data_IF_330775503003
#
_entry.id   IF_330775503003
#
_cell.length_a   1.000
_cell.length_b   1.000
_cell.length_c   1.000
_cell.angle_alpha   90.00
_cell.angle_beta   90.00
_cell.angle_gamma   90.00
#
_symmetry.space_group_name_H-M   'P 1'
#
loop_
_entity.id
_entity.type
_entity.pdbx_description
1 polymer ?
#
# COMPACT_ATOMS: atom_id res chain seq x y z
N UNK A 1 -16.35 -2.17 0.87
CA UNK A 1 -16.11 -3.85 0.67
C UNK A 1 -14.50 -3.59 -0.07
N UNK A 2 -13.07 -3.79 0.10
CA UNK A 2 -12.24 -3.80 -0.66
C UNK A 2 -11.92 -5.10 -1.47
N UNK A 3 -11.52 -4.73 -2.76
CA UNK A 3 -10.88 -5.60 -3.53
C UNK A 3 -9.46 -6.17 -3.31
N UNK A 4 -8.74 -7.47 -2.97
CA UNK A 4 -7.79 -7.73 -2.96
C UNK A 4 -6.80 -8.07 -3.98
N UNK A 5 -5.72 -7.60 -3.94
CA UNK A 5 -4.36 -8.24 -4.41
C UNK A 5 -4.44 -7.08 -6.01
N UNK A 6 -5.32 -6.35 -6.21
CA UNK A 6 -5.60 -5.38 -7.54
C UNK A 6 -4.13 -4.94 -8.14
N UNK A 7 -4.24 -5.24 -9.33
CA UNK A 7 -3.34 -5.00 -10.11
C UNK A 7 -3.53 -3.51 -10.49
N UNK A 8 -2.40 -2.82 -10.57
CA UNK A 8 -2.15 -1.81 -11.30
C UNK A 8 -0.87 -1.38 -12.01
N UNK A 9 -1.54 -0.66 -12.98
CA UNK A 9 -0.58 -0.41 -14.25
C UNK A 9 -0.18 1.08 -14.29
N UNK A 10 1.55 0.90 -13.95
CA UNK A 10 1.93 2.55 -14.00
C UNK A 10 2.89 2.87 -14.81
N UNK A 11 3.23 3.51 -15.98
CA UNK A 11 4.09 3.85 -16.65
C UNK A 11 4.48 2.12 -17.13
N UNK A 12 3.77 1.43 -17.41
CA UNK A 12 4.58 0.01 -18.07
C UNK A 12 5.22 -1.13 -17.20
N UNK A 13 4.84 -0.78 -15.74
CA UNK A 13 4.95 -1.56 -14.39
C UNK A 13 4.10 -1.86 -14.48
N UNK A 14 3.69 -2.84 -13.56
CA UNK A 14 2.97 -3.55 -12.92
C UNK A 14 3.00 -3.09 -11.47
N UNK A 15 1.87 -2.83 -10.32
CA UNK A 15 1.92 -3.23 -9.24
C UNK A 15 0.63 -3.70 -8.75
N UNK A 16 0.56 -4.57 -7.32
CA UNK A 16 -0.24 -5.31 -7.02
C UNK A 16 -0.35 -4.18 -5.01
N UNK A 17 -1.53 -3.76 -4.75
CA UNK A 17 -2.07 -3.63 -3.78
C UNK A 17 -2.86 -4.67 -3.07
N UNK A 18 -2.38 -4.27 -1.61
CA UNK A 18 -3.21 -5.37 -0.81
C UNK A 18 -4.68 -5.49 -0.92
N UNK A 19 -5.45 -3.97 -0.63
CA UNK A 19 -6.67 -3.58 -0.74
C UNK A 19 -6.80 -2.63 -1.61
N UNK A 20 -7.81 -2.58 -2.03
CA UNK A 20 -8.32 -1.25 -2.90
C UNK A 20 -9.79 -0.85 -2.70
N UNK A 21 -9.95 -0.07 -2.68
CA UNK A 21 -11.40 0.88 -2.41
C UNK A 21 -11.28 1.77 -3.90
N UNK A 22 -12.72 1.05 -4.80
CA UNK A 22 -13.01 1.86 -5.87
C UNK A 22 -11.90 2.70 -6.90
N UNK A 23 -10.99 2.47 -7.21
CA UNK A 23 -9.97 3.12 -7.34
C UNK A 23 -9.36 4.32 -6.62
N UNK A 24 -10.05 4.64 -5.65
CA UNK A 24 -9.31 6.02 -5.10
C UNK A 24 -8.78 5.50 -3.58
N UNK A 25 -8.69 4.66 -2.82
CA UNK A 25 -8.19 4.29 -1.83
C UNK A 25 -7.32 3.17 -2.39
N UNK A 26 -5.67 2.74 -2.15
CA UNK A 26 -5.13 1.53 -1.46
C UNK A 26 -5.13 1.54 0.07
N UNK A 27 -5.07 0.51 0.29
CA UNK A 27 -4.56 0.02 1.58
C UNK A 27 -2.97 -1.55 1.84
N UNK A 28 -2.16 -0.99 2.42
CA UNK A 28 -1.28 -2.00 2.03
C UNK A 28 -0.59 -2.08 3.93
N UNK A 29 -0.94 -3.47 3.79
CA UNK A 29 0.14 -4.58 4.52
C UNK A 29 1.29 -4.50 4.92
N UNK A 30 2.44 -3.79 5.90
CA UNK A 30 3.48 -3.84 6.59
C UNK A 30 4.00 -4.75 7.41
N UNK A 31 3.87 -6.35 6.91
CA UNK A 31 4.25 -7.40 7.61
C UNK A 31 5.99 -6.40 7.93
N UNK A 32 6.50 -7.86 9.72
CA UNK A 32 7.71 -7.33 10.05
C UNK A 32 8.59 -8.00 8.96
N UNK A 33 8.85 -8.79 7.97
CA UNK A 33 9.55 -8.86 7.29
C UNK A 33 9.32 -8.54 5.90
N UNK A 34 8.80 -7.28 5.63
CA UNK A 34 8.85 -6.91 4.01
C UNK A 34 10.03 -6.53 3.87
N UNK A 35 10.83 -5.61 4.85
CA UNK A 35 12.04 -4.43 4.50
C UNK A 35 13.36 -5.39 3.72
N UNK A 36 12.61 -6.81 4.70
CA UNK A 36 14.39 -7.46 4.45
C UNK A 36 14.17 -8.66 3.15
N UNK A 37 12.69 -9.42 3.10
CA UNK A 37 12.47 -10.26 2.21
C UNK A 37 11.94 -9.64 1.02
N UNK A 38 11.43 -8.53 0.66
CA UNK A 38 11.20 -7.59 -0.44
C UNK A 38 12.42 -7.41 -1.48
N UNK A 39 13.56 -7.28 -0.95
CA UNK A 39 15.21 -7.45 -1.23
C UNK A 39 15.01 -8.47 -2.87
N UNK A 40 15.53 -7.65 -3.83
CA UNK A 40 15.87 -8.62 -4.96
C UNK A 40 17.04 -9.58 -4.71
N UNK A 41 17.81 -10.58 -5.02
CA UNK A 41 18.74 -11.11 -4.53
C UNK A 41 19.86 -10.11 -5.35
N UNK A 42 20.80 -9.88 -3.95
CA UNK A 42 21.91 -8.80 -4.76
C UNK A 42 21.69 -7.10 -4.29
N UNK A 43 20.07 -6.95 -4.03
CA UNK A 43 19.57 -6.11 -3.85
C UNK A 43 20.38 -5.12 -2.73
N UNK A 44 20.89 -3.89 -2.20
CA UNK A 44 21.12 -3.31 -1.46
C UNK A 44 19.65 -2.84 -0.70
N UNK A 45 19.91 -2.97 0.54
CA UNK A 45 19.01 -2.42 1.60
C UNK A 45 18.27 -1.05 0.79
N UNK A 46 18.83 0.19 1.02
CA UNK A 46 18.57 1.32 0.59
C UNK A 46 18.39 1.81 -0.99
N UNK A 47 18.52 0.51 -1.67
CA UNK A 47 17.78 0.40 -2.92
C UNK A 47 16.53 -0.23 -3.18
N UNK A 48 16.01 -0.96 -2.41
CA UNK A 48 14.38 -1.73 -1.82
C UNK A 48 14.01 -0.56 -1.29
N UNK A 49 14.46 -0.03 -0.51
CA UNK A 49 13.53 1.39 0.46
C UNK A 49 13.27 2.05 -0.72
N UNK A 50 14.29 2.29 -1.85
CA UNK A 50 14.39 3.61 -3.00
C UNK A 50 12.92 2.96 -3.87
N UNK A 51 13.24 1.87 -3.96
CA UNK A 51 11.82 1.64 -4.87
C UNK A 51 10.62 1.11 -4.48
N UNK A 52 10.61 0.58 -3.30
CA UNK A 52 9.42 0.96 -2.62
C UNK A 52 8.31 2.18 -2.12
N UNK A 53 9.33 3.21 -2.31
CA UNK A 53 8.61 4.41 -2.45
C UNK A 53 8.56 4.90 -3.61
N UNK A 54 8.91 4.88 -5.00
CA UNK A 54 8.99 4.99 -6.33
C UNK A 54 7.92 4.83 -6.60
N UNK A 55 7.86 3.42 -6.24
CA UNK A 55 6.26 2.84 -6.48
C UNK A 55 4.88 3.48 -5.84
N UNK A 56 5.02 3.63 -4.20
CA UNK A 56 4.27 4.69 -3.30
C UNK A 56 4.23 5.71 -4.27
N UNK A 57 5.05 6.70 -4.65
CA UNK A 57 4.95 7.90 -5.32
C UNK A 57 4.03 7.85 -6.70
N UNK A 58 4.51 6.49 -7.29
CA UNK A 58 3.74 6.29 -8.52
C UNK A 58 2.46 6.14 -8.62
N UNK A 59 1.63 5.42 -7.18
CA UNK A 59 0.22 4.94 -7.15
C UNK A 59 -0.30 6.09 -6.57
N UNK A 60 0.51 7.25 -5.86
CA UNK A 60 -0.37 8.52 -5.67
C UNK A 60 -0.03 9.31 -6.78
N UNK A 61 0.46 9.66 -7.38
CA UNK A 61 0.56 10.31 -9.03
C UNK A 61 -0.82 10.00 -9.80
N UNK A 62 -1.29 8.17 -9.61
CA UNK A 62 -2.64 7.79 -10.06
C UNK A 62 -3.84 8.57 -9.59
N UNK A 63 -3.38 9.33 -8.51
CA UNK A 63 -4.85 9.58 -7.85
C UNK A 63 -4.83 8.77 -6.33
N UNK A 64 -4.42 8.29 -6.16
CA UNK A 64 -4.93 7.15 -5.15
C UNK A 64 -4.24 7.79 -3.76
N UNK A 65 -5.13 7.87 -3.02
CA UNK A 65 -4.95 7.49 -1.03
C UNK A 65 -4.19 6.91 -0.64
N UNK A 66 -2.99 6.35 -0.33
CA UNK A 66 -2.56 5.66 0.62
C UNK A 66 -2.34 5.15 1.78
N UNK A 67 -3.49 4.23 2.32
CA UNK A 67 -2.98 4.18 3.88
C UNK A 67 -2.37 2.69 3.86
N UNK A 68 -1.66 2.68 5.08
CA UNK A 68 -0.89 1.82 5.61
C UNK A 68 -0.42 1.15 7.00
N UNK A 69 -1.03 -0.10 7.11
CA UNK A 69 -0.87 -0.39 8.53
C UNK A 69 0.19 -1.49 8.95
N UNK A 70 0.45 -2.00 10.33
CA UNK A 70 1.28 -3.21 10.46
C UNK A 70 0.88 -4.20 11.36
N UNK A 71 1.41 -4.92 11.93
CA UNK A 71 0.76 -6.02 13.08
C UNK A 71 0.37 -5.71 14.14
N UNK A 72 1.43 -4.26 15.39
CA UNK A 72 1.17 -3.84 16.29
C UNK A 72 -0.57 -3.61 16.57
N UNK A 73 -1.10 -2.40 14.77
CA UNK A 73 -1.90 -2.16 14.45
C UNK A 73 -3.17 -2.73 14.42
N UNK A 74 -3.08 -4.05 13.86
CA UNK A 74 -4.07 -5.04 13.56
C UNK A 74 -4.12 -5.86 15.17
N UNK A 75 -3.48 -5.53 15.55
CA UNK A 75 -3.48 -6.83 16.63
C UNK A 75 -4.28 -5.82 17.83
N UNK A 76 -4.10 -4.78 17.96
CA UNK A 76 -5.05 -3.60 18.37
C UNK A 76 -6.31 -3.27 18.12
N UNK A 77 -6.56 -4.13 16.72
CA UNK A 77 -8.05 -3.82 16.19
C UNK A 77 -8.51 -2.45 15.69
N UNK A 78 -7.04 -0.94 15.78
CA UNK A 78 -7.07 -0.16 14.98
C UNK A 78 -7.02 0.22 13.29
N UNK A 79 -7.00 -0.79 12.37
CA UNK A 79 -7.02 -0.85 11.56
C UNK A 79 -8.32 0.03 10.56
N UNK A 80 -9.69 0.00 11.26
CA UNK A 80 -10.88 0.70 10.71
C UNK A 80 -10.55 1.99 11.71
N UNK A 81 -9.54 2.70 12.34
CA UNK A 81 -9.61 3.46 12.67
C UNK A 81 -8.25 4.54 11.54
N UNK A 82 -7.63 3.65 11.02
CA UNK A 82 -6.65 4.06 10.09
C UNK A 82 -7.24 4.09 8.84
N UNK A 83 -8.08 3.51 8.07
CA UNK A 83 -8.51 3.34 7.32
C UNK A 83 -9.88 4.21 6.83
N UNK A 84 -10.76 4.59 7.70
CA UNK A 84 -11.67 5.07 7.72
C UNK A 84 -11.51 6.66 7.40
N UNK A 85 -10.68 7.33 8.01
CA UNK A 85 -10.58 8.44 7.53
C UNK A 85 -10.29 8.97 6.19
N UNK A 86 -9.92 8.21 5.69
CA UNK A 86 -8.77 7.69 4.06
C UNK A 86 -10.38 7.54 3.08
N UNK A 87 -11.17 6.38 3.35
CA UNK A 87 -12.31 6.31 3.03
C UNK A 87 -13.55 7.17 2.89
N UNK A 88 -13.68 8.25 4.17
CA UNK A 88 -14.75 9.14 4.30
C UNK A 88 -13.92 10.09 3.16
N UNK A 89 -12.72 10.57 3.77
CA UNK A 89 -12.10 12.12 2.29
C UNK A 89 -12.61 11.51 1.06
N UNK A 90 -12.68 9.99 0.60
CA UNK A 90 -12.67 9.62 -0.81
C UNK A 90 -14.59 9.66 -1.19
N UNK A 91 -15.05 9.99 0.29
CA UNK A 91 -16.72 9.75 -0.23
C UNK A 91 -17.04 8.32 -0.19
N UNK A 92 -16.18 7.60 0.10
CA UNK A 92 -16.62 5.68 0.18
C UNK A 92 -17.58 5.56 1.60
N UNK A 93 -17.54 5.97 2.34
CA UNK A 93 -18.43 6.07 3.94
C UNK A 93 -19.39 6.91 3.98
#
# INVERSE_FOLDING_TARGET
>A
MPLLQQEVQVQGRVYYSDFEWDRLVIGEFDGQGKHLNNRRPGERIADAVMREKERENALRDLGFGVVRWDWPVLEAGGVLDRVAPHLNRAGLL
#
